data_IF_573564550014
#
_entry.id   IF_573564550014
#
_cell.length_a   1.000
_cell.length_b   1.000
_cell.length_c   1.000
_cell.angle_alpha   90.00
_cell.angle_beta   90.00
_cell.angle_gamma   90.00
#
_symmetry.space_group_name_H-M   'P 1'
#
loop_
_entity.id
_entity.type
_entity.pdbx_description
1 polymer ?
#
# COMPACT_ATOMS: atom_id res chain seq x y z
N UNK A 1 15.08 5.54 14.05
CA UNK A 1 14.26 5.01 12.75
C UNK A 1 14.75 5.58 11.53
N UNK A 2 15.44 4.80 11.15
CA UNK A 2 16.39 5.29 10.61
C UNK A 2 15.91 5.20 8.61
N UNK A 3 14.61 4.93 8.62
CA UNK A 3 13.58 5.40 7.71
C UNK A 3 13.85 6.94 7.54
N UNK A 4 12.79 7.33 8.85
CA UNK A 4 13.05 8.52 8.60
C UNK A 4 14.24 9.40 9.11
N UNK A 5 15.33 8.92 9.11
CA UNK A 5 16.47 9.73 8.78
C UNK A 5 17.13 9.08 7.63
N UNK A 6 16.73 8.77 6.53
CA UNK A 6 16.14 8.92 4.79
C UNK A 6 17.24 7.49 4.10
N UNK A 7 17.32 6.40 5.46
CA UNK A 7 18.34 5.49 5.13
C UNK A 7 17.05 3.91 4.76
N UNK A 8 16.38 4.10 3.51
CA UNK A 8 15.82 3.21 3.38
C UNK A 8 15.96 1.76 2.80
N UNK A 9 17.39 1.92 2.63
CA UNK A 9 17.79 0.46 2.44
C UNK A 9 18.24 0.10 3.47
N UNK A 10 19.08 0.60 4.53
CA UNK A 10 19.30 -0.02 6.03
C UNK A 10 17.91 -0.32 6.41
N UNK A 11 16.78 0.44 6.55
CA UNK A 11 16.02 -0.06 7.14
C UNK A 11 15.13 -1.35 6.42
N UNK A 12 15.34 -1.56 5.23
CA UNK A 12 14.60 -2.54 4.44
C UNK A 12 15.75 -4.11 4.97
N UNK A 13 17.03 -3.94 4.89
CA UNK A 13 18.10 -4.99 5.83
C UNK A 13 17.49 -5.52 7.11
N UNK A 14 16.86 -4.01 8.21
CA UNK A 14 16.90 -4.18 9.77
C UNK A 14 15.49 -5.30 9.44
N UNK A 15 14.69 -4.75 8.69
CA UNK A 15 12.91 -5.65 8.26
C UNK A 15 13.66 -7.09 7.75
N UNK A 16 14.58 -7.47 7.05
CA UNK A 16 14.65 -8.76 6.52
C UNK A 16 15.17 -9.78 7.55
N UNK A 17 15.79 -9.00 8.82
CA UNK A 17 16.76 -9.71 9.71
C UNK A 17 15.63 -9.78 10.97
N UNK A 18 14.90 -8.56 10.95
CA UNK A 18 13.29 -8.71 11.97
C UNK A 18 12.47 -10.19 11.63
N UNK A 19 12.33 -10.15 10.20
CA UNK A 19 11.33 -10.72 9.82
C UNK A 19 11.96 -12.73 10.06
N UNK A 20 13.13 -12.79 9.55
CA UNK A 20 13.86 -14.07 10.26
C UNK A 20 13.89 -14.42 11.67
N UNK A 21 13.91 -13.14 12.41
CA UNK A 21 13.97 -13.62 13.57
C UNK A 21 12.41 -13.56 14.13
N UNK A 22 11.52 -13.75 13.83
CA UNK A 22 10.02 -13.53 14.08
C UNK A 22 9.49 -14.72 13.21
N UNK A 23 9.94 -14.92 11.82
CA UNK A 23 9.65 -16.71 11.40
C UNK A 23 9.65 -17.37 12.08
N UNK A 24 11.59 -17.56 12.85
CA UNK A 24 11.80 -18.83 13.85
C UNK A 24 11.03 -18.72 15.29
N UNK A 25 10.33 -17.41 15.54
CA UNK A 25 9.91 -17.76 16.76
C UNK A 25 8.29 -18.00 16.09
N UNK A 26 7.68 -17.79 15.16
CA UNK A 26 6.25 -17.85 14.57
C UNK A 26 5.27 -17.45 14.84
N UNK A 27 6.15 -16.21 15.18
CA UNK A 27 5.14 -14.76 15.15
C UNK A 27 4.60 -14.61 14.20
N UNK A 28 3.86 -14.79 13.94
CA UNK A 28 2.72 -14.69 12.42
C UNK A 28 2.77 -12.67 12.29
N UNK A 29 1.98 -12.31 13.71
CA UNK A 29 1.53 -10.97 13.69
C UNK A 29 3.28 -9.61 13.76
N UNK A 30 3.93 -10.13 13.87
CA UNK A 30 5.48 -9.65 13.42
C UNK A 30 5.53 -9.76 12.27
N UNK A 31 5.81 -11.05 11.59
CA UNK A 31 5.71 -11.14 10.39
C UNK A 31 5.20 -10.54 9.58
N UNK A 32 3.51 -10.01 9.76
CA UNK A 32 2.50 -9.27 8.70
C UNK A 32 2.92 -7.83 9.00
N UNK A 33 3.86 -7.17 10.05
CA UNK A 33 4.41 -6.08 10.44
C UNK A 33 5.33 -6.31 9.21
N UNK A 34 6.20 -6.98 9.66
CA UNK A 34 7.83 -6.55 8.96
C UNK A 34 7.65 -6.57 7.05
N UNK A 35 6.34 -7.88 6.89
CA UNK A 35 6.67 -7.55 5.20
C UNK A 35 5.59 -6.32 4.45
N UNK A 36 4.58 -6.15 5.75
CA UNK A 36 3.99 -4.55 5.45
C UNK A 36 5.33 -3.22 5.31
N UNK A 37 5.97 -3.23 6.04
CA UNK A 37 7.45 -2.43 6.36
C UNK A 37 8.20 -2.25 5.22
N UNK A 38 8.84 -3.61 5.07
CA UNK A 38 9.49 -3.98 3.67
C UNK A 38 9.01 -3.56 2.05
N UNK A 39 7.48 -3.30 2.27
CA UNK A 39 6.61 -2.64 1.13
C UNK A 39 6.87 -1.83 1.24
N UNK A 40 6.68 -0.86 2.42
CA UNK A 40 6.95 0.70 2.19
C UNK A 40 8.30 1.07 1.71
N UNK A 41 9.10 0.26 2.69
CA UNK A 41 10.71 0.88 2.06
C UNK A 41 11.29 0.41 0.61
N UNK A 42 10.83 -0.48 0.49
CA UNK A 42 10.58 -0.78 -1.34
C UNK A 42 10.44 -0.01 -2.62
N UNK A 43 9.36 0.53 -1.91
CA UNK A 43 8.67 1.90 -2.79
C UNK A 43 9.32 2.75 -3.01
N UNK A 44 9.88 3.29 -1.18
CA UNK A 44 10.90 4.49 -1.18
C UNK A 44 12.19 3.76 -1.74
N UNK A 45 12.14 3.27 -2.48
CA UNK A 45 13.40 2.75 -3.36
C UNK A 45 13.18 2.19 -4.48
N UNK A 46 12.55 2.64 -5.42
CA UNK A 46 11.71 2.77 -6.47
C UNK A 46 11.25 0.87 -6.84
N UNK A 47 11.81 0.30 -5.60
CA UNK A 47 11.44 -1.32 -6.68
C UNK A 47 10.13 -1.97 -6.20
N UNK A 48 9.34 -1.45 -7.02
CA UNK A 48 7.65 -1.27 -7.07
C UNK A 48 7.55 -2.98 -7.37
N UNK A 49 8.12 -4.18 -8.21
CA UNK A 49 8.03 -5.61 -8.38
C UNK A 49 8.72 -6.41 -6.93
N UNK A 50 9.02 -5.95 -6.23
CA UNK A 50 9.62 -6.39 -4.86
C UNK A 50 8.45 -5.86 -4.12
N UNK A 51 8.56 -4.27 -3.86
CA UNK A 51 7.05 -4.38 -3.05
C UNK A 51 5.81 -4.77 -3.27
N UNK A 52 5.33 -5.05 -4.25
CA UNK A 52 4.20 -5.54 -5.12
C UNK A 52 4.11 -7.36 -4.16
N UNK A 53 5.12 -7.93 -4.64
CA UNK A 53 5.42 -9.41 -3.82
C UNK A 53 4.90 -9.56 -2.21
N UNK A 54 6.15 -8.88 -1.83
CA UNK A 54 6.00 -8.66 -0.19
C UNK A 54 4.79 -8.05 0.07
N UNK A 55 3.55 -6.84 -0.57
CA UNK A 55 2.61 -6.58 -0.07
C UNK A 55 1.56 -7.58 0.04
N UNK A 56 1.36 -7.87 -1.35
CA UNK A 56 0.54 -9.50 -1.23
C UNK A 56 0.78 -11.11 -0.55
N UNK A 57 2.69 -11.33 -0.04
CA UNK A 57 2.08 -11.40 1.41
C UNK A 57 1.79 -11.26 2.45
N UNK A 58 2.14 -9.72 2.88
CA UNK A 58 1.17 -9.13 3.90
C UNK A 58 -0.39 -9.08 4.03
N UNK A 59 -0.76 -9.12 2.58
CA UNK A 59 -2.40 -9.19 2.53
C UNK A 59 -3.05 -10.50 2.96
N UNK A 60 -1.95 -11.60 2.24
CA UNK A 60 -2.30 -13.08 3.14
C UNK A 60 -2.50 -13.25 4.47
N UNK A 61 -1.16 -12.89 4.84
CA UNK A 61 -0.99 -12.66 6.46
C UNK A 61 -1.64 -11.33 7.20
N UNK A 62 -2.15 -10.64 6.94
CA UNK A 62 -3.04 -9.74 8.06
C UNK A 62 -4.71 -10.32 8.00
N UNK A 63 -4.80 -11.03 6.63
CA UNK A 63 -6.06 -11.64 6.78
C UNK A 63 -6.42 -12.81 7.74
N UNK A 64 -5.44 -13.41 8.51
CA UNK A 64 -5.19 -14.48 9.38
C UNK A 64 -5.29 -13.83 11.04
N UNK A 65 -4.94 -12.98 11.06
CA UNK A 65 -4.44 -11.90 12.31
C UNK A 65 -5.71 -10.85 12.47
N UNK A 66 -6.78 -10.35 11.92
CA UNK A 66 -7.55 -9.71 11.74
C UNK A 66 -6.91 -8.27 12.09
N UNK A 67 -5.82 -7.34 11.70
CA UNK A 67 -5.36 -6.66 11.79
C UNK A 67 -5.72 -5.17 10.99
N UNK A 68 -7.22 -4.71 11.16
CA UNK A 68 -7.83 -3.98 10.58
C UNK A 68 -6.89 -2.27 9.85
N UNK A 69 -6.41 -1.95 11.11
CA UNK A 69 -5.00 -0.66 10.32
C UNK A 69 -4.27 -1.23 9.16
N UNK A 70 -3.69 -2.31 9.86
CA UNK A 70 -2.79 -2.97 8.67
C UNK A 70 -2.85 -3.43 7.52
N UNK A 71 -4.39 -3.79 7.87
CA UNK A 71 -4.49 -4.02 5.87
C UNK A 71 -4.52 -2.79 5.15
N UNK A 72 -5.48 -1.73 5.49
CA UNK A 72 -5.34 -0.04 5.19
C UNK A 72 -3.94 -0.31 4.64
N UNK A 73 -2.82 0.09 5.28
CA UNK A 73 -1.48 0.40 4.77
C UNK A 73 -0.81 -0.73 3.67
N UNK A 74 -1.50 -2.15 3.90
CA UNK A 74 -1.25 -3.32 2.80
C UNK A 74 -1.71 -2.88 1.69
N UNK A 75 -2.92 -2.35 1.44
CA UNK A 75 -3.68 -2.17 0.51
C UNK A 75 -3.36 -0.63 -0.43
N UNK A 76 -2.50 0.12 0.67
CA UNK A 76 -2.07 1.42 0.02
C UNK A 76 -1.13 1.42 -0.64
N UNK A 77 -0.01 0.14 -0.55
CA UNK A 77 1.59 -0.11 -0.34
C UNK A 77 1.30 -1.16 -2.16
N UNK A 78 -0.11 -1.95 -2.19
CA UNK A 78 -0.33 -2.41 -3.58
C UNK A 78 -0.64 -1.37 -4.15
N UNK A 79 -1.69 -0.34 -4.22
CA UNK A 79 -1.62 0.79 -4.84
C UNK A 79 -0.46 1.24 -5.61
N UNK A 80 0.42 1.98 -4.36
CA UNK A 80 1.48 2.52 -4.86
C UNK A 80 2.64 1.96 -5.14
N UNK A 81 2.78 0.66 -5.57
CA UNK A 81 3.52 0.08 -6.30
C UNK A 81 2.79 0.16 -7.71
N UNK A 82 1.57 -0.36 -7.78
CA UNK A 82 0.65 -0.40 -9.09
C UNK A 82 0.72 0.83 -10.34
N UNK A 83 0.57 1.86 -9.12
CA UNK A 83 0.43 2.99 -10.02
C UNK A 83 1.90 4.15 -10.19
N UNK A 84 2.61 3.77 -9.18
CA UNK A 84 4.19 4.14 -9.52
C UNK A 84 5.32 3.38 -10.52
N UNK A 85 4.99 2.11 -10.66
CA UNK A 85 4.97 1.31 -12.05
C UNK A 85 5.30 1.65 -13.03
N UNK A 86 3.55 2.20 -13.29
CA UNK A 86 2.88 2.40 -14.66
C UNK A 86 2.79 3.44 -15.11
N UNK A 87 3.23 4.61 -14.35
CA UNK A 87 3.71 6.02 -14.93
C UNK A 87 4.41 5.97 -16.00
N UNK A 88 5.35 5.09 -16.25
CA UNK A 88 6.27 4.81 -17.72
C UNK A 88 5.89 4.46 -18.72
N UNK A 89 4.10 3.57 -18.47
CA UNK A 89 3.36 3.07 -19.84
C UNK A 89 2.08 3.46 -19.66
N UNK A 90 1.86 4.03 -21.21
CA UNK A 90 1.06 4.94 -21.89
C UNK A 90 -0.16 3.71 -22.32
N UNK A 91 -1.11 3.17 -21.99
CA UNK A 91 -2.16 2.30 -22.49
C UNK A 91 -3.93 1.96 -21.98
N UNK A 92 -4.55 1.68 -22.71
CA UNK A 92 -6.10 1.55 -22.08
C UNK A 92 -6.03 0.27 -20.83
N UNK A 93 -5.39 -0.85 -20.42
CA UNK A 93 -5.46 -0.69 -19.70
C UNK A 93 -5.12 0.06 -18.11
N UNK A 94 -4.52 1.09 -18.57
CA UNK A 94 -3.70 2.07 -17.47
C UNK A 94 -4.73 2.47 -16.89
N UNK A 95 -5.76 3.31 -17.68
CA UNK A 95 -7.10 4.16 -16.90
C UNK A 95 -7.92 3.24 -16.16
N UNK A 96 -8.47 1.74 -16.24
CA UNK A 96 -8.97 1.22 -15.85
C UNK A 96 -8.13 0.69 -14.22
N UNK A 97 -7.07 0.47 -14.03
CA UNK A 97 -6.10 0.45 -13.11
C UNK A 97 -5.96 1.73 -12.15
N UNK A 98 -5.83 3.04 -13.32
CA UNK A 98 -5.60 4.03 -12.22
C UNK A 98 -6.89 4.40 -11.32
N UNK A 99 -8.33 4.49 -11.95
CA UNK A 99 -9.29 4.40 -11.72
C UNK A 99 -9.70 3.44 -10.47
N UNK A 100 -9.31 2.15 -10.32
CA UNK A 100 -9.17 1.01 -9.32
C UNK A 100 -8.43 1.54 -8.36
N UNK A 101 -7.09 2.39 -8.31
CA UNK A 101 -6.42 2.61 -7.46
C UNK A 101 -6.72 3.70 -6.89
N UNK A 102 -7.65 4.29 -7.80
CA UNK A 102 -8.36 5.57 -6.79
C UNK A 102 -9.85 5.26 -5.82
N UNK A 103 -10.15 4.21 -6.06
CA UNK A 103 -11.39 3.66 -5.62
C UNK A 103 -10.54 3.00 -4.43
N UNK A 104 -9.43 2.66 -4.32
CA UNK A 104 -9.05 1.98 -3.22
C UNK A 104 -8.09 2.59 -2.11
N UNK A 105 -7.93 4.18 -2.58
CA UNK A 105 -7.35 4.79 -2.15
C UNK A 105 -8.75 5.58 -1.12
N UNK A 106 -9.43 5.70 -1.83
CA UNK A 106 -10.85 6.50 -0.89
C UNK A 106 -11.36 5.48 0.24
N UNK A 107 -11.21 3.92 -0.18
CA UNK A 107 -11.17 2.81 0.25
C UNK A 107 -10.66 3.05 1.91
N UNK A 108 -9.31 3.37 1.67
CA UNK A 108 -7.98 3.38 2.81
C UNK A 108 -8.77 4.56 3.12
N UNK A 109 -9.13 5.90 3.26
CA UNK A 109 -8.92 7.35 3.54
C UNK A 109 -10.41 6.85 4.37
N UNK A 110 -11.25 6.29 3.79
CA UNK A 110 -12.28 6.13 4.61
C UNK A 110 -11.96 5.18 5.74
N UNK A 111 -11.35 3.76 5.60
CA UNK A 111 -11.19 3.14 6.37
C UNK A 111 -10.04 3.83 7.69
N UNK A 112 -8.97 4.14 7.65
CA UNK A 112 -8.24 4.54 8.42
C UNK A 112 -8.97 5.82 9.60
N UNK A 113 -9.89 6.92 8.46
CA UNK A 113 -10.79 7.94 9.20
C UNK A 113 -11.77 6.74 10.65
N UNK A 114 -12.50 5.85 10.05
CA UNK A 114 -13.22 5.22 10.80
C UNK A 114 -12.57 4.40 12.10
N UNK A 115 -11.16 3.69 11.33
CA UNK A 115 -10.74 3.51 12.83
C UNK A 115 -9.78 4.73 13.95
N UNK A 116 -9.80 5.81 13.66
CA UNK A 116 -9.37 6.61 14.45
C UNK A 116 -8.08 6.76 14.41
N UNK A 117 -7.06 6.45 12.97
CA UNK A 117 -6.22 5.90 12.51
C UNK A 117 -5.20 6.75 11.66
N UNK A 118 -4.26 6.98 11.86
CA UNK A 118 -3.46 8.44 11.04
C UNK A 118 -2.00 7.67 10.05
N UNK A 119 -1.80 7.79 8.83
CA UNK A 119 -0.99 7.34 8.38
C UNK A 119 0.23 7.67 8.84
N UNK A 120 1.33 6.40 9.13
CA UNK A 120 2.53 6.73 9.06
C UNK A 120 3.42 7.78 8.57
N UNK A 121 4.74 7.96 8.50
CA UNK A 121 5.78 8.74 8.10
C UNK A 121 5.88 8.19 6.47
N UNK A 122 6.22 6.42 6.13
CA UNK A 122 6.09 5.79 5.39
C UNK A 122 4.73 5.74 4.58
N UNK A 123 3.52 5.48 5.23
CA UNK A 123 2.04 5.37 3.86
C UNK A 123 2.19 7.00 3.56
N UNK A 124 2.66 7.85 4.73
CA UNK A 124 2.11 9.30 4.05
C UNK A 124 2.71 9.72 2.90
N UNK A 125 4.13 9.11 3.07
CA UNK A 125 5.02 9.74 1.88
C UNK A 125 4.64 9.19 0.26
N UNK A 126 4.46 7.86 0.42
CA UNK A 126 3.92 7.62 -0.87
C UNK A 126 2.66 7.37 -1.50
N UNK A 127 1.67 8.03 -0.20
CA UNK A 127 0.03 8.35 -0.52
C UNK A 127 0.31 10.06 -1.49
N UNK A 128 1.02 10.71 -1.27
CA UNK A 128 1.18 12.10 -1.14
C UNK A 128 1.80 11.89 -3.02
N UNK A 129 3.10 10.95 -3.02
CA UNK A 129 3.59 10.73 -4.53
C UNK A 129 2.03 9.87 -5.25
N UNK A 130 1.74 8.80 -4.80
CA UNK A 130 0.66 8.61 -5.70
C UNK A 130 -0.93 9.68 -5.99
N UNK A 131 -1.48 10.11 -5.21
CA UNK A 131 -2.19 10.99 -5.52
C UNK A 131 -1.61 11.96 -6.26
N UNK A 132 -0.67 12.79 -5.98
CA UNK A 132 0.13 13.50 -7.79
C UNK A 132 -0.20 13.05 -8.93
N UNK A 133 0.39 11.83 -8.86
CA UNK A 133 0.57 10.69 -10.13
C UNK A 133 -1.07 10.79 -10.74
N UNK A 134 -1.62 9.91 -9.76
CA UNK A 134 -3.10 10.25 -10.25
C UNK A 134 -3.80 11.52 -10.73
N UNK A 135 -3.39 12.42 -9.71
CA UNK A 135 -4.20 13.75 -10.03
C UNK A 135 -3.95 13.82 -11.94
N UNK A 136 -2.60 13.82 -11.53
CA UNK A 136 -1.84 14.16 -13.26
C UNK A 136 -2.62 13.37 -13.87
N UNK A 137 -2.61 12.12 -14.03
CA UNK A 137 -3.42 11.04 -15.11
C UNK A 137 -4.54 11.36 -15.40
N UNK A 138 -5.43 11.47 -14.34
CA UNK A 138 -6.82 11.64 -14.69
C UNK A 138 -7.60 12.75 -14.48
N UNK A 139 -6.82 13.41 -13.75
CA UNK A 139 -7.62 15.61 -13.05
C UNK A 139 -8.28 14.85 -11.94
N UNK A 140 -8.50 15.92 -11.36
CA UNK A 140 -9.49 16.58 -10.25
C UNK A 140 -10.32 16.01 -10.18
N UNK A 141 -10.98 16.15 -11.18
CA UNK A 141 -12.74 16.22 -11.01
C UNK A 141 -12.80 14.50 -10.57
N UNK A 142 -12.40 13.65 -12.16
CA UNK A 142 -12.54 11.95 -11.69
C UNK A 142 -11.80 11.32 -10.49
N UNK A 143 -10.57 11.98 -10.09
CA UNK A 143 -9.81 11.20 -9.17
C UNK A 143 -10.69 11.35 -7.77
N UNK A 144 -11.30 12.59 -7.73
CA UNK A 144 -12.31 12.92 -6.42
C UNK A 144 -13.52 11.55 -6.30
N UNK A 145 -13.79 11.93 -7.43
CA UNK A 145 -15.11 10.72 -7.95
C UNK A 145 -14.80 9.67 -7.25
N UNK A 146 -13.79 9.00 -8.16
CA UNK A 146 -13.41 7.65 -8.11
C UNK A 146 -13.37 7.35 -6.69
N UNK A 147 -12.45 8.59 -5.81
CA UNK A 147 -12.28 7.82 -4.00
C UNK A 147 -13.61 8.01 -4.05
N UNK A 148 -14.10 9.37 -3.80
CA UNK A 148 -15.72 8.64 -3.22
C UNK A 148 -16.24 7.87 -3.60
N UNK A 149 -16.40 7.08 -4.45
CA UNK A 149 -17.22 5.67 -4.87
C UNK A 149 -16.42 4.57 -4.11
N UNK A 150 -15.27 4.51 -4.25
CA UNK A 150 -14.34 3.50 -3.48
C UNK A 150 -14.21 3.88 -1.70
N UNK A 151 -15.06 5.00 -1.39
CA UNK A 151 -14.97 5.47 0.37
C UNK A 151 -15.67 4.65 0.89
N UNK A 152 -16.99 3.98 0.17
CA UNK A 152 -18.03 3.16 -0.01
C UNK A 152 -18.20 1.29 0.18
N UNK A 153 -16.64 1.38 -0.60
CA UNK A 153 -16.34 -0.30 -0.46
C UNK A 153 -16.38 -0.86 0.99
N UNK A 154 -16.43 -2.14 1.01
CA UNK A 154 -16.43 -2.52 1.93
C UNK A 154 -14.66 -3.81 2.10
N UNK A 155 -14.20 -3.72 3.03
CA UNK A 155 -13.06 -5.08 3.08
C UNK A 155 -12.99 -6.21 1.91
N UNK A 156 -14.06 -6.20 1.84
CA UNK A 156 -13.79 -8.03 0.84
C UNK A 156 -13.81 -7.49 -0.34
N UNK A 157 -14.33 -6.25 -1.11
CA UNK A 157 -14.31 -5.93 -2.20
C UNK A 157 -13.28 -5.25 -2.15
N UNK A 158 -12.65 -4.22 -1.51
CA UNK A 158 -11.09 -3.19 -1.68
C UNK A 158 -10.35 -4.66 -1.85
N UNK A 159 -10.31 -5.51 -0.73
CA UNK A 159 -9.57 -6.53 -1.23
C UNK A 159 -9.18 -7.52 -2.20
N UNK A 160 -10.61 -8.02 -2.99
CA UNK A 160 -10.78 -8.68 -4.10
C UNK A 160 -9.88 -7.42 -5.21
N UNK A 161 -10.54 -5.95 -4.99
CA UNK A 161 -9.74 -5.43 -5.92
C UNK A 161 -8.55 -5.06 -6.26
N UNK A 162 -8.10 -5.09 -4.85
CA UNK A 162 -6.61 -5.23 -4.91
C UNK A 162 -5.74 -6.48 -5.46
N UNK A 163 -6.12 -7.45 -5.69
CA UNK A 163 -5.22 -8.62 -6.03
C UNK A 163 -5.45 -8.47 -7.84
N UNK A 164 -6.36 -7.47 -7.91
CA UNK A 164 -6.76 -7.02 -9.88
C UNK A 164 -5.48 -6.37 -10.29
N UNK A 165 -4.71 -5.44 -9.33
CA UNK A 165 -3.57 -4.17 -9.84
C UNK A 165 -2.53 -5.27 -9.64
#
# INVERSE_FOLDING_TARGET
>A
MEFAAGDAAAALHLAEEARAGHEATQNRRSVANDLCNMAAYLIALDCFDDARAYAREALAAVRDVQRTVLTAYVLQHLVAAAVLQSDSKHGRGAEADRNRAAMLLGFVDAWLTKLEAGREYTERQEYERVIATLREAMGDDRLEKSMRLGAEWTEGVAVSAAFEL
#
